data_IF_215496072216
#
_entry.id   IF_215496072216
#
_cell.length_a   1.000
_cell.length_b   1.000
_cell.length_c   1.000
_cell.angle_alpha   90.00
_cell.angle_beta   90.00
_cell.angle_gamma   90.00
#
_symmetry.space_group_name_H-M   'P 1'
#
loop_
_entity.id
_entity.type
_entity.pdbx_description
1 polymer ?
#
# COMPACT_ATOMS: atom_id res chain seq x y z
N UNK A 1 13.51 2.56 0.01
CA UNK A 1 12.34 2.99 0.24
C UNK A 1 11.94 3.93 1.24
N UNK A 2 10.92 4.96 1.70
CA UNK A 2 10.91 5.74 2.50
C UNK A 2 9.67 5.07 3.46
N UNK A 3 9.89 5.76 4.92
CA UNK A 3 9.34 4.97 5.56
C UNK A 3 7.71 4.87 5.60
N UNK A 4 6.96 5.22 4.87
CA UNK A 4 5.76 5.50 4.68
C UNK A 4 5.48 4.64 3.81
N UNK A 5 6.01 4.36 2.65
CA UNK A 5 6.07 3.80 1.61
C UNK A 5 6.07 1.90 2.01
N UNK A 6 7.27 1.99 3.16
CA UNK A 6 7.76 0.60 3.98
C UNK A 6 6.26 0.06 5.02
N UNK A 7 5.94 1.10 5.67
CA UNK A 7 4.65 0.73 6.19
C UNK A 7 3.40 0.68 5.07
N UNK A 8 3.15 1.01 3.86
CA UNK A 8 1.99 0.65 3.18
C UNK A 8 1.95 -0.57 2.51
N UNK A 9 3.72 -0.98 2.41
CA UNK A 9 3.44 -2.49 1.49
C UNK A 9 3.51 -3.31 3.08
N UNK A 10 3.70 -2.94 4.04
CA UNK A 10 3.62 -3.96 5.31
C UNK A 10 2.11 -4.16 5.60
N UNK A 11 1.65 -3.02 5.57
CA UNK A 11 0.01 -2.97 5.55
C UNK A 11 -0.35 -3.70 4.52
N UNK A 12 -0.51 -3.49 2.86
CA UNK A 12 -1.03 -4.57 2.09
C UNK A 12 -0.37 -5.81 2.24
N UNK A 13 0.76 -5.97 2.58
CA UNK A 13 0.89 -7.80 3.04
C UNK A 13 -0.30 -8.20 4.19
N UNK A 14 -0.14 -7.46 5.07
CA UNK A 14 -0.80 -7.79 6.45
C UNK A 14 -2.03 -8.06 5.50
N UNK A 15 -2.87 -7.16 5.05
CA UNK A 15 -4.14 -7.22 4.61
C UNK A 15 -4.25 -9.06 3.44
N UNK A 16 -3.24 -8.87 2.74
CA UNK A 16 -3.17 -10.34 1.87
C UNK A 16 -3.42 -11.58 2.71
N UNK A 17 -2.12 -11.88 3.81
CA UNK A 17 -2.23 -12.11 5.28
C UNK A 17 -3.47 -13.04 5.73
N UNK A 18 -4.71 -11.47 5.89
CA UNK A 18 -5.63 -11.88 6.09
C UNK A 18 -6.45 -12.21 5.08
N UNK A 19 -6.29 -12.47 4.05
CA UNK A 19 -7.39 -13.25 3.21
C UNK A 19 -7.89 -12.20 2.04
N UNK A 20 -7.28 -11.50 1.90
CA UNK A 20 -7.69 -10.21 1.09
C UNK A 20 -7.17 -10.85 -0.37
N UNK A 21 -7.70 -10.83 -1.50
CA UNK A 21 -7.46 -11.13 -2.65
C UNK A 21 -6.10 -9.69 -3.20
N UNK A 22 -7.25 -8.64 -2.84
CA UNK A 22 -6.15 -7.11 -3.07
C UNK A 22 -7.13 -6.06 -2.18
N UNK A 23 -6.05 -5.04 -2.64
CA UNK A 23 -6.51 -3.96 -1.38
C UNK A 23 -6.99 -2.46 -2.40
N UNK A 24 -7.38 -1.49 -2.07
CA UNK A 24 -7.86 -0.71 -2.55
C UNK A 24 -6.62 0.57 -1.67
N UNK A 25 -6.94 2.15 -2.22
CA UNK A 25 -5.81 3.03 -1.89
C UNK A 25 -6.28 3.09 -0.36
N UNK A 26 -7.88 3.24 -0.27
CA UNK A 26 -8.02 3.95 1.03
C UNK A 26 -8.10 2.64 2.04
N UNK A 27 -8.18 1.39 2.00
CA UNK A 27 -7.54 0.14 2.85
C UNK A 27 -6.11 0.28 3.32
N UNK A 28 -5.70 1.13 2.12
CA UNK A 28 -4.00 0.79 2.13
C UNK A 28 -3.74 2.40 3.66
N UNK A 29 -4.49 3.22 3.03
CA UNK A 29 -3.89 4.65 4.04
C UNK A 29 -4.98 4.80 5.27
N UNK A 30 -6.11 3.73 5.53
CA UNK A 30 -6.47 3.80 6.78
C UNK A 30 -6.01 2.83 7.69
N UNK A 31 -5.03 1.58 7.09
CA UNK A 31 -4.02 0.63 7.72
C UNK A 31 -2.63 1.73 8.11
N UNK A 32 -2.33 2.86 7.48
CA UNK A 32 -1.38 3.42 7.80
C UNK A 32 -1.23 4.52 8.58
N UNK A 33 -2.67 5.27 8.45
CA UNK A 33 -2.26 7.33 9.09
C UNK A 33 -2.62 6.50 10.09
N UNK A 34 -2.28 7.50 11.08
CA UNK A 34 -2.59 7.40 12.68
C UNK A 34 -3.60 8.20 12.55
N UNK A 35 -4.67 6.73 14.33
CA UNK A 35 -6.04 7.58 13.88
C UNK A 35 -6.13 9.16 14.81
N UNK A 36 -4.97 9.29 15.96
CA UNK A 36 -4.63 10.41 16.53
C UNK A 36 -3.97 11.52 15.79
N UNK A 37 -3.30 11.49 14.21
CA UNK A 37 -3.19 12.39 13.30
C UNK A 37 -4.10 12.15 11.77
N UNK A 38 -4.99 12.56 10.96
CA UNK A 38 -5.74 11.78 10.58
C UNK A 38 -5.59 12.92 9.04
N UNK A 39 -5.10 14.15 9.72
CA UNK A 39 -4.48 15.10 8.65
C UNK A 39 -2.92 14.44 8.14
N UNK A 40 -2.82 13.69 8.45
CA UNK A 40 -1.40 12.96 7.96
C UNK A 40 -1.87 12.25 6.68
N UNK A 41 -2.87 12.25 6.15
CA UNK A 41 -3.44 11.36 5.07
C UNK A 41 -3.10 13.03 3.47
N UNK A 42 -3.34 13.72 4.60
CA UNK A 42 -2.91 14.99 2.93
C UNK A 42 -1.53 14.91 2.76
N UNK A 43 -0.60 14.74 3.82
CA UNK A 43 0.64 14.41 3.50
C UNK A 43 1.26 13.92 2.08
N UNK A 44 2.05 14.64 1.22
CA UNK A 44 3.00 14.47 0.30
C UNK A 44 3.00 12.66 0.51
N UNK A 45 3.82 12.20 1.38
CA UNK A 45 4.00 11.36 2.21
C UNK A 45 2.86 9.74 1.51
N UNK A 46 1.79 9.82 1.80
CA UNK A 46 0.76 9.44 2.09
C UNK A 46 -0.06 9.77 0.73
N UNK A 47 -0.19 10.46 0.46
CA UNK A 47 -0.65 11.03 -0.82
C UNK A 47 -0.33 10.60 -1.94
N UNK A 48 0.60 10.60 -2.36
CA UNK A 48 1.80 10.02 -3.16
C UNK A 48 2.49 8.18 -2.92
N UNK A 49 1.98 7.96 -1.94
CA UNK A 49 3.05 7.00 -1.23
C UNK A 49 2.65 5.79 -2.63
N UNK A 50 1.42 5.32 -2.43
CA UNK A 50 1.10 4.84 -3.19
C UNK A 50 1.12 4.21 -4.79
N UNK A 51 1.41 5.80 -5.56
CA UNK A 51 1.71 5.86 -6.77
C UNK A 51 3.07 5.50 -6.72
N UNK A 52 4.60 6.13 -5.98
CA UNK A 52 5.85 5.78 -5.81
C UNK A 52 6.11 4.37 -5.96
N UNK A 53 4.86 3.59 -5.33
CA UNK A 53 5.24 2.09 -5.23
C UNK A 53 5.08 1.48 -6.28
N UNK A 54 3.84 1.59 -6.95
CA UNK A 54 3.92 1.02 -8.37
C UNK A 54 4.44 1.74 -9.43
N UNK A 55 4.82 2.92 -9.35
CA UNK A 55 6.52 3.27 -10.41
C UNK A 55 7.71 2.86 -9.56
N UNK A 56 7.78 1.98 -8.57
CA UNK A 56 8.87 1.44 -8.65
C UNK A 56 8.69 -0.81 -8.45
N UNK A 57 7.04 -0.58 -9.22
CA UNK A 57 6.73 -1.60 -9.12
C UNK A 57 6.90 -2.89 -8.28
N UNK A 58 5.99 -2.54 -7.15
CA UNK A 58 6.34 -3.13 -5.61
C UNK A 58 4.65 -3.30 -5.39
N UNK A 59 3.94 -2.62 -6.49
CA UNK A 59 2.36 -2.98 -6.49
C UNK A 59 1.88 -3.11 -8.13
N UNK A 60 1.00 -4.29 -8.12
CA UNK A 60 0.34 -4.58 -9.53
C UNK A 60 -1.00 -3.98 -9.23
N UNK A 61 -1.53 -3.20 -10.31
CA UNK A 61 -2.67 -2.14 -10.21
C UNK A 61 -3.93 -3.25 -11.05
N UNK A 62 -4.80 -3.43 -10.53
CA UNK A 62 -6.12 -4.23 -10.72
C UNK A 62 -6.98 -3.40 -10.90
N UNK A 63 -7.90 -3.48 -11.78
CA UNK A 63 -9.43 -3.29 -11.86
C UNK A 63 -10.64 -4.12 -11.67
N UNK A 64 -11.28 -3.83 -10.52
CA UNK A 64 -12.14 -5.18 -9.67
C UNK A 64 -13.16 -4.42 -9.96
N UNK A 65 -14.61 -4.32 -10.08
CA UNK A 65 -15.67 -3.79 -9.82
C UNK A 65 -16.07 -2.20 -10.37
N UNK A 66 -15.33 -1.96 -11.33
CA UNK A 66 -14.95 -0.47 -11.54
C UNK A 66 -13.92 0.39 -10.69
N UNK A 67 -13.50 -0.23 -9.13
CA UNK A 67 -12.61 0.24 -8.58
C UNK A 67 -11.00 -0.08 -8.62
N UNK A 68 -10.09 0.90 -8.54
CA UNK A 68 -8.64 0.32 -8.77
C UNK A 68 -8.09 -0.09 -7.52
N UNK A 69 -7.72 -1.56 -7.33
CA UNK A 69 -6.90 -2.23 -6.49
C UNK A 69 -5.47 -2.20 -6.74
N UNK A 70 -4.72 -2.92 -6.00
CA UNK A 70 -3.66 -3.06 -6.07
C UNK A 70 -3.29 -4.55 -5.17
N UNK A 71 -1.77 -5.05 -5.64
CA UNK A 71 -1.73 -6.31 -5.11
C UNK A 71 -0.16 -6.76 -5.05
N UNK A 72 0.71 -6.85 -4.25
CA UNK A 72 2.02 -7.35 -4.20
C UNK A 72 2.19 -7.56 -6.06
N UNK A 73 3.78 -7.33 -6.15
CA UNK A 73 4.14 -7.97 -7.37
C UNK A 73 4.61 -8.93 -7.30
N UNK A 74 5.70 -8.59 -6.19
CA UNK A 74 6.68 -9.53 -5.66
C UNK A 74 6.49 -10.67 -4.00
N UNK A 75 6.87 -11.58 -4.10
CA UNK A 75 6.29 -12.14 -2.97
C UNK A 75 7.10 -11.81 -1.71
N UNK A 76 6.81 -11.36 -0.40
CA UNK A 76 6.99 -10.33 0.44
C UNK A 76 8.43 -10.91 1.04
N UNK A 77 9.25 -12.23 0.68
CA UNK A 77 10.26 -12.69 0.91
C UNK A 77 11.90 -12.06 0.23
N UNK A 78 11.17 -11.44 -1.15
CA UNK A 78 11.74 -10.69 -2.07
C UNK A 78 12.32 -9.30 -1.61
N UNK A 79 10.78 -8.76 -0.78
CA UNK A 79 11.05 -7.72 -0.40
C UNK A 79 12.02 -6.90 0.76
N UNK A 80 12.37 -8.43 2.11
CA UNK A 80 13.36 -8.08 2.71
C UNK A 80 14.99 -7.77 2.55
N UNK A 81 15.13 -7.98 1.09
CA UNK A 81 16.65 -8.35 1.02
C UNK A 81 17.14 -7.16 -0.31
N UNK A 82 16.53 -6.32 -0.50
CA UNK A 82 17.17 -4.82 -0.95
C UNK A 82 16.59 -3.36 -0.36
#
# INVERSE_FOLDING_TARGET
MGRVEKEMMDAVWHLMDAGADSVTEEEILDAVVPREHPEYRFQAAYVYGVERLLRRNWLTPLRRDGQRRYRPTRPRSAADAG
#
